data_IF_195937268408
#
_entry.id   IF_195937268408
#
_cell.length_a   1.000
_cell.length_b   1.000
_cell.length_c   1.000
_cell.angle_alpha   90.00
_cell.angle_beta   90.00
_cell.angle_gamma   90.00
#
_symmetry.space_group_name_H-M   'P 1'
#
loop_
_entity.id
_entity.type
_entity.pdbx_description
1 polymer ?
#
# COMPACT_ATOMS: atom_id res chain seq x y z
N UNK A 1 -12.35 26.17 -28.80
CA UNK A 1 -13.93 27.07 -28.11
C UNK A 1 -13.97 26.85 -26.75
N UNK A 2 -13.85 27.81 -26.05
CA UNK A 2 -13.58 27.75 -24.62
C UNK A 2 -15.04 27.59 -23.70
N UNK A 3 -14.95 27.60 -22.83
CA UNK A 3 -16.18 27.01 -22.29
C UNK A 3 -17.00 28.32 -21.97
N UNK A 4 -16.68 29.35 -22.43
CA UNK A 4 -17.16 31.09 -22.80
C UNK A 4 -18.23 30.72 -23.59
N UNK A 5 -18.49 29.59 -24.56
CA UNK A 5 -19.21 29.70 -25.73
C UNK A 5 -20.51 28.50 -25.34
N UNK A 6 -20.73 28.29 -24.31
CA UNK A 6 -21.95 27.55 -23.28
C UNK A 6 -22.37 28.66 -22.47
N UNK A 7 -23.79 28.53 -22.47
CA UNK A 7 -24.71 29.54 -21.15
C UNK A 7 -24.07 28.90 -19.93
N UNK A 8 -24.08 29.68 -18.96
CA UNK A 8 -23.75 29.86 -17.55
C UNK A 8 -24.46 28.68 -17.00
N UNK A 9 -25.71 28.33 -17.59
CA UNK A 9 -26.44 27.11 -16.73
C UNK A 9 -25.75 25.73 -17.59
N UNK A 10 -24.93 25.20 -18.98
CA UNK A 10 -24.60 24.46 -19.48
C UNK A 10 -22.87 24.18 -18.36
N UNK A 11 -22.30 24.90 -18.34
CA UNK A 11 -21.03 24.75 -17.40
C UNK A 11 -21.55 24.34 -16.30
N UNK A 12 -22.18 24.99 -15.51
CA UNK A 12 -22.55 24.10 -14.19
C UNK A 12 -23.54 22.90 -14.23
N UNK A 13 -23.71 22.43 -15.04
CA UNK A 13 -24.23 21.14 -15.30
C UNK A 13 -22.88 20.16 -15.44
N UNK A 14 -22.28 20.39 -16.47
CA UNK A 14 -20.79 19.70 -16.72
C UNK A 14 -20.39 20.14 -15.35
N UNK A 15 -19.81 20.89 -14.78
CA UNK A 15 -19.16 20.48 -13.44
C UNK A 15 -19.86 20.02 -12.31
N UNK A 16 -21.30 19.76 -12.17
CA UNK A 16 -22.19 18.93 -11.24
C UNK A 16 -21.52 17.46 -12.01
N UNK A 17 -21.29 18.02 -13.25
CA UNK A 17 -21.36 15.81 -13.76
C UNK A 17 -20.25 15.33 -13.62
N UNK A 18 -19.30 15.83 -13.65
CA UNK A 18 -17.68 16.27 -13.12
C UNK A 18 -17.80 15.45 -11.73
N UNK A 19 -18.33 16.35 -10.26
CA UNK A 19 -18.22 15.96 -9.58
C UNK A 19 -18.81 14.88 -9.17
N UNK A 20 -20.16 14.65 -9.53
CA UNK A 20 -20.99 13.09 -9.85
C UNK A 20 -20.27 11.85 -10.09
N UNK A 21 -18.97 12.03 -11.25
CA UNK A 21 -18.64 11.16 -11.76
C UNK A 21 -17.17 11.01 -10.80
N UNK A 22 -16.46 12.03 -10.34
CA UNK A 22 -15.80 12.14 -9.12
C UNK A 22 -15.66 11.14 -7.98
N UNK A 23 -17.16 11.85 -7.79
CA UNK A 23 -17.53 11.17 -5.84
C UNK A 23 -17.59 9.31 -6.19
N UNK A 24 -18.49 9.23 -7.39
CA UNK A 24 -18.63 7.78 -7.91
C UNK A 24 -17.65 6.92 -8.01
N UNK A 25 -16.98 7.22 -8.40
CA UNK A 25 -14.86 6.22 -9.24
C UNK A 25 -14.35 7.05 -7.21
N UNK A 26 -14.52 7.99 -7.05
CA UNK A 26 -13.71 8.46 -5.38
C UNK A 26 -14.33 7.09 -4.14
N UNK A 27 -15.61 6.73 -4.69
CA UNK A 27 -16.17 5.47 -3.89
C UNK A 27 -16.01 4.41 -4.59
N UNK A 28 -15.12 4.67 -5.53
CA UNK A 28 -14.91 2.88 -6.16
C UNK A 28 -16.22 2.03 -7.05
N UNK A 29 -16.99 3.00 -7.00
CA UNK A 29 -18.17 2.57 -8.67
C UNK A 29 -17.02 2.48 -9.34
N UNK A 30 -17.82 0.87 -10.22
CA UNK A 30 -16.85 0.69 -11.46
C UNK A 30 -16.87 1.77 -12.09
N UNK A 31 -15.96 2.07 -12.83
CA UNK A 31 -16.53 2.93 -14.35
C UNK A 31 -17.91 2.85 -15.61
N UNK A 32 -18.16 1.81 -15.18
CA UNK A 32 -19.43 1.38 -16.35
C UNK A 32 -20.61 2.31 -15.45
N UNK A 33 -20.95 2.37 -14.23
CA UNK A 33 -21.94 2.69 -13.17
C UNK A 33 -21.56 4.53 -12.77
N UNK A 34 -20.50 4.67 -13.05
CA UNK A 34 -20.45 5.55 -12.43
C UNK A 34 -20.60 6.84 -12.81
N UNK A 35 -21.30 7.76 -12.25
CA UNK A 35 -21.81 9.42 -12.95
C UNK A 35 -23.26 9.47 -13.68
N UNK A 36 -23.76 8.15 -13.61
CA UNK A 36 -25.11 8.26 -14.67
C UNK A 36 -26.14 8.63 -13.49
N UNK A 37 -26.87 10.03 -13.82
CA UNK A 37 -28.27 10.34 -13.11
C UNK A 37 -29.35 10.83 -13.95
N UNK A 38 -29.92 11.23 -13.45
CA UNK A 38 -31.03 11.59 -14.29
C UNK A 38 -30.83 13.28 -14.88
N UNK A 39 -31.40 13.78 -15.98
CA UNK A 39 -31.20 15.03 -16.66
C UNK A 39 -31.47 16.13 -15.13
N UNK A 40 -32.37 15.91 -14.79
CA UNK A 40 -32.73 16.68 -13.69
C UNK A 40 -32.41 17.18 -12.31
N UNK A 41 -31.30 16.07 -12.34
CA UNK A 41 -30.19 16.33 -11.14
C UNK A 41 -29.09 17.14 -11.21
N UNK A 42 -28.56 17.96 -12.57
CA UNK A 42 -27.69 18.35 -13.21
C UNK A 42 -28.20 19.79 -13.51
N UNK A 43 -29.82 19.84 -13.89
CA UNK A 43 -30.46 21.26 -13.57
C UNK A 43 -30.52 21.04 -15.15
N UNK A 44 -30.73 20.05 -16.10
CA UNK A 44 -30.18 20.31 -17.70
C UNK A 44 -32.19 19.61 -18.12
N UNK A 45 -32.78 21.07 -18.60
CA UNK A 45 -33.89 21.15 -19.45
C UNK A 45 -33.85 20.10 -20.76
N UNK A 46 -35.01 20.22 -21.49
CA UNK A 46 -34.89 19.22 -22.63
C UNK A 46 -34.33 19.50 -24.01
N UNK A 47 -34.58 20.90 -23.90
CA UNK A 47 -33.90 21.74 -24.92
C UNK A 47 -32.05 21.24 -25.14
N UNK A 48 -31.72 21.68 -23.67
CA UNK A 48 -30.29 21.56 -23.72
C UNK A 48 -29.49 20.02 -23.31
N UNK A 49 -30.54 19.21 -22.94
CA UNK A 49 -30.17 17.38 -23.04
C UNK A 49 -30.11 17.27 -24.55
N UNK A 50 -31.08 17.51 -25.55
CA UNK A 50 -31.21 17.51 -27.04
C UNK A 50 -29.74 17.94 -27.56
N UNK A 51 -29.23 19.17 -27.45
CA UNK A 51 -27.95 19.75 -27.63
C UNK A 51 -26.65 19.03 -27.29
N UNK A 52 -26.67 18.97 -25.86
CA UNK A 52 -25.51 18.26 -25.19
C UNK A 52 -25.26 16.96 -25.64
N UNK A 53 -26.44 16.32 -26.18
CA UNK A 53 -26.11 14.72 -26.76
C UNK A 53 -25.85 15.08 -28.16
N UNK A 54 -26.28 15.52 -28.89
CA UNK A 54 -26.01 16.15 -30.27
C UNK A 54 -24.42 16.62 -30.42
N UNK A 55 -24.16 17.42 -29.63
CA UNK A 55 -22.43 17.74 -29.27
C UNK A 55 -21.94 16.52 -28.80
N UNK A 56 -21.94 15.46 -28.20
CA UNK A 56 -21.67 14.41 -28.15
C UNK A 56 -21.10 14.79 -26.64
N UNK A 57 -21.31 15.66 -25.79
CA UNK A 57 -20.43 16.02 -24.63
C UNK A 57 -21.55 15.16 -23.34
N UNK A 58 -22.55 14.99 -22.98
CA UNK A 58 -23.10 13.79 -22.75
C UNK A 58 -23.11 12.39 -23.49
N UNK A 59 -23.68 11.32 -22.10
CA UNK A 59 -24.15 9.98 -22.87
C UNK A 59 -25.53 9.56 -22.54
N UNK A 60 -25.85 9.02 -22.94
CA UNK A 60 -27.39 8.29 -22.35
C UNK A 60 -27.46 7.30 -22.40
N UNK A 61 -27.86 6.60 -21.21
CA UNK A 61 -27.82 4.80 -20.68
C UNK A 61 -29.24 4.51 -21.60
N UNK A 62 -29.21 2.93 -21.52
CA UNK A 62 -30.56 2.06 -21.50
C UNK A 62 -31.83 2.99 -20.48
N UNK A 63 -31.72 3.42 -19.14
CA UNK A 63 -32.63 3.85 -18.39
C UNK A 63 -32.84 5.23 -18.33
N UNK A 64 -32.20 6.15 -19.59
CA UNK A 64 -32.42 7.65 -19.65
C UNK A 64 -31.55 8.37 -18.64
N UNK A 65 -30.61 7.74 -17.96
CA UNK A 65 -29.66 8.63 -17.16
C UNK A 65 -28.54 9.19 -18.28
N UNK A 66 -28.35 10.13 -17.61
CA UNK A 66 -27.24 11.15 -18.40
C UNK A 66 -25.88 10.90 -17.83
N UNK A 67 -24.67 11.00 -18.44
CA UNK A 67 -23.48 11.27 -17.86
C UNK A 67 -22.24 11.89 -19.03
N UNK A 68 -21.03 12.58 -18.52
CA UNK A 68 -20.25 13.49 -19.28
C UNK A 68 -19.46 12.33 -20.65
N UNK A 69 -19.59 12.57 -21.27
CA UNK A 69 -18.42 11.55 -22.40
C UNK A 69 -16.77 12.02 -22.25
N UNK A 70 -17.03 11.58 -21.01
CA UNK A 70 -15.49 11.63 -20.19
C UNK A 70 -14.32 11.26 -21.31
N UNK A 71 -14.25 10.15 -21.58
CA UNK A 71 -13.56 9.31 -22.47
C UNK A 71 -12.82 9.77 -24.30
N UNK A 72 -14.05 10.76 -24.70
CA UNK A 72 -14.28 11.32 -25.71
C UNK A 72 -12.88 12.57 -25.75
N UNK A 73 -12.18 12.18 -26.49
CA UNK A 73 -10.71 13.01 -26.51
C UNK A 73 -11.46 13.98 -26.87
N UNK A 74 -12.00 14.73 -27.85
CA UNK A 74 -12.55 16.02 -28.43
C UNK A 74 -13.38 16.61 -27.26
N UNK A 75 -13.79 16.40 -26.18
CA UNK A 75 -14.74 16.65 -25.08
C UNK A 75 -13.84 17.15 -24.11
N UNK A 76 -12.45 16.20 -24.23
CA UNK A 76 -11.01 17.00 -23.21
C UNK A 76 -10.59 18.06 -23.91
N UNK A 77 -10.35 18.05 -25.04
CA UNK A 77 -10.12 19.41 -25.98
C UNK A 77 -10.72 20.35 -25.62
N UNK A 78 -11.83 20.39 -25.66
CA UNK A 78 -13.24 21.35 -25.31
C UNK A 78 -12.90 22.00 -24.00
N UNK A 79 -13.14 21.29 -23.42
CA UNK A 79 -12.93 21.63 -21.80
C UNK A 79 -11.45 21.64 -21.21
N UNK A 80 -10.55 22.33 -22.11
CA UNK A 80 -9.10 22.47 -21.35
C UNK A 80 -8.92 23.25 -20.33
N UNK A 81 -10.13 23.70 -19.86
CA UNK A 81 -9.94 24.79 -18.42
C UNK A 81 -10.05 23.75 -17.59
N UNK A 82 -10.98 22.45 -17.57
CA UNK A 82 -11.13 21.54 -16.26
C UNK A 82 -9.94 20.35 -16.40
N UNK A 83 -8.96 20.65 -17.24
CA UNK A 83 -7.84 19.58 -17.29
C UNK A 83 -7.73 18.69 -16.12
N UNK A 84 -7.20 19.64 -14.82
CA UNK A 84 -6.98 18.87 -13.55
C UNK A 84 -8.21 17.51 -13.30
N UNK A 85 -9.56 18.27 -13.83
CA UNK A 85 -10.56 17.37 -13.29
C UNK A 85 -10.51 15.95 -13.86
N UNK A 86 -10.09 16.24 -15.34
CA UNK A 86 -10.03 15.09 -16.23
C UNK A 86 -8.73 14.06 -15.59
N UNK A 87 -7.93 15.08 -15.10
CA UNK A 87 -6.49 14.17 -14.67
C UNK A 87 -6.86 13.36 -13.48
N UNK A 88 -7.79 13.98 -12.89
CA UNK A 88 -8.00 13.44 -11.33
C UNK A 88 -9.33 11.98 -11.82
N UNK A 89 -10.03 12.53 -12.77
CA UNK A 89 -10.56 10.76 -13.55
C UNK A 89 -10.24 9.91 -14.04
N UNK A 90 -8.72 10.29 -14.47
CA UNK A 90 -8.00 9.20 -15.09
C UNK A 90 -7.13 8.67 -14.07
N UNK A 91 -6.90 9.19 -12.81
CA UNK A 91 -6.43 8.88 -11.60
C UNK A 91 -7.12 7.94 -10.89
N UNK A 92 -8.25 7.92 -10.53
CA UNK A 92 -9.51 7.17 -10.19
C UNK A 92 -9.70 5.85 -10.70
N UNK A 93 -9.63 5.99 -11.97
CA UNK A 93 -10.02 5.22 -13.05
C UNK A 93 -8.51 3.86 -12.74
N UNK A 94 -7.02 4.47 -12.62
CA UNK A 94 -5.90 3.89 -12.58
C UNK A 94 -6.00 3.14 -11.39
N UNK A 95 -6.78 4.22 -10.12
CA UNK A 95 -6.16 3.14 -8.94
C UNK A 95 -7.15 2.48 -8.67
N UNK A 96 -8.37 2.57 -9.11
CA UNK A 96 -9.39 1.53 -9.41
C UNK A 96 -9.12 0.12 -9.76
N UNK A 97 -8.35 -0.12 -11.10
CA UNK A 97 -7.94 -1.28 -11.32
C UNK A 97 -6.52 -1.75 -10.27
N UNK A 98 -5.52 -0.83 -10.04
CA UNK A 98 -4.65 -1.00 -9.02
C UNK A 98 -5.01 -1.64 -7.52
N UNK A 99 -6.20 -1.37 -7.27
CA UNK A 99 -6.99 -1.89 -5.75
C UNK A 99 -7.34 -3.57 -6.21
N UNK A 100 -8.47 -3.39 -7.48
CA UNK A 100 -8.60 -4.72 -8.03
C UNK A 100 -6.97 -5.95 -7.73
N UNK A 101 -6.01 -5.28 -8.50
CA UNK A 101 -4.62 -5.77 -8.61
C UNK A 101 -4.46 -6.18 -7.07
N UNK A 102 -4.39 -5.55 -6.40
CA UNK A 102 -3.98 -5.60 -5.03
C UNK A 102 -4.99 -6.27 -3.90
N UNK A 103 -6.21 -5.96 -4.07
CA UNK A 103 -7.31 -7.47 -3.92
C UNK A 103 -7.07 -8.98 -3.97
N UNK A 104 -6.49 -9.22 -5.34
CA UNK A 104 -6.51 -10.50 -6.04
C UNK A 104 -4.93 -11.04 -5.43
N UNK A 105 -4.40 -10.12 -5.49
CA UNK A 105 -2.91 -10.68 -5.06
C UNK A 105 -3.08 -10.73 -3.03
N UNK A 106 -3.94 -10.20 -2.75
CA UNK A 106 -4.07 -10.11 -1.15
C UNK A 106 -5.00 -11.76 -0.45
N UNK A 107 -5.53 -11.72 -1.20
CA UNK A 107 -6.67 -12.87 -1.39
C UNK A 107 -5.43 -14.25 -1.72
N UNK A 108 -5.01 -14.15 -2.48
CA UNK A 108 -4.06 -15.09 -2.72
C UNK A 108 -3.12 -15.57 -1.89
N UNK A 109 -2.43 -14.36 -1.07
CA UNK A 109 -1.94 -14.56 0.27
C UNK A 109 -2.26 -14.79 1.34
N UNK A 110 -3.44 -14.41 1.66
CA UNK A 110 -4.78 -14.81 3.15
C UNK A 110 -5.19 -16.20 2.72
N UNK A 111 -5.53 -16.68 1.46
CA UNK A 111 -5.96 -18.22 1.25
C UNK A 111 -4.96 -19.06 1.12
N UNK A 112 -3.55 -18.52 0.92
CA UNK A 112 -2.63 -19.56 1.49
C UNK A 112 -1.72 -19.76 2.76
N UNK A 113 -1.96 -18.64 3.46
CA UNK A 113 -1.83 -18.53 4.88
C UNK A 113 -2.66 -19.38 5.55
N UNK A 114 -4.14 -19.16 5.31
CA UNK A 114 -4.84 -20.44 5.97
C UNK A 114 -4.57 -21.59 5.47
N UNK A 115 -4.63 -21.92 4.13
CA UNK A 115 -4.30 -23.43 3.77
C UNK A 115 -3.36 -24.53 4.47
N UNK A 116 -1.88 -23.56 4.62
CA UNK A 116 -0.57 -23.79 5.12
C UNK A 116 -0.06 -22.82 5.46
N UNK A 117 0.12 -22.48 6.95
CA UNK A 117 0.38 -21.87 8.25
C UNK A 117 2.24 -21.89 8.33
N UNK A 118 2.92 -22.85 7.77
CA UNK A 118 3.76 -22.89 7.68
C UNK A 118 4.32 -21.95 6.81
N UNK A 119 3.65 -21.00 5.74
CA UNK A 119 3.78 -20.15 4.47
C UNK A 119 4.43 -18.76 5.87
N UNK A 120 3.61 -18.59 6.71
CA UNK A 120 3.71 -17.28 7.33
C UNK A 120 5.36 -17.14 7.90
N UNK A 121 6.05 -18.26 7.55
CA UNK A 121 8.05 -18.41 7.55
C UNK A 121 8.24 -17.14 6.88
N UNK A 122 7.89 -17.49 5.10
CA UNK A 122 7.97 -16.41 4.29
C UNK A 122 7.50 -15.17 4.30
N UNK A 123 6.26 -15.09 4.50
CA UNK A 123 5.89 -13.57 4.65
C UNK A 123 6.47 -12.86 6.51
N UNK A 124 7.30 -13.66 7.18
CA UNK A 124 7.63 -13.28 8.19
C UNK A 124 9.18 -12.29 7.81
N UNK A 125 10.05 -13.73 7.06
CA UNK A 125 11.55 -13.15 6.41
C UNK A 125 11.41 -11.91 5.58
N UNK A 126 10.54 -11.87 5.12
CA UNK A 126 10.04 -10.94 3.70
C UNK A 126 9.90 -9.76 4.55
N UNK A 127 8.78 -9.43 5.27
CA UNK A 127 8.12 -8.60 5.83
C UNK A 127 9.13 -7.96 6.92
N UNK A 128 9.73 -8.75 7.99
CA UNK A 128 10.77 -8.17 8.94
C UNK A 128 11.72 -7.60 7.83
N UNK A 129 12.19 -8.44 6.99
CA UNK A 129 13.63 -7.89 6.18
C UNK A 129 13.26 -6.61 5.16
N UNK A 130 12.34 -6.02 4.94
CA UNK A 130 11.93 -5.01 4.55
C UNK A 130 11.79 -3.53 5.00
N UNK A 131 11.10 -4.33 6.35
CA UNK A 131 11.07 -3.07 7.35
C UNK A 131 12.11 -2.46 8.14
N UNK A 132 12.99 -3.85 7.92
CA UNK A 132 14.29 -3.44 8.67
C UNK A 132 15.33 -2.65 7.94
N UNK A 133 15.31 -3.32 6.80
CA UNK A 133 16.27 -2.05 5.54
C UNK A 133 16.25 -0.94 5.43
N UNK A 134 14.63 -0.82 5.58
CA UNK A 134 13.95 0.62 5.59
C UNK A 134 14.14 1.68 6.65
N UNK A 135 14.13 0.85 8.07
CA UNK A 135 13.98 1.77 8.91
C UNK A 135 15.72 2.32 9.67
N UNK A 136 16.52 2.48 8.91
CA UNK A 136 18.10 2.69 8.86
C UNK A 136 18.54 2.06 10.00
N UNK A 137 17.87 1.41 10.91
CA UNK A 137 18.49 0.99 12.42
C UNK A 137 18.60 2.57 13.33
N UNK A 138 18.01 2.91 13.62
CA UNK A 138 18.68 4.10 14.63
C UNK A 138 19.63 2.87 15.74
N UNK A 139 20.46 3.87 16.66
CA UNK A 139 21.09 2.85 17.39
C UNK A 139 21.69 4.55 18.29
N UNK A 140 22.11 4.26 19.53
CA UNK A 140 23.34 5.60 19.62
C UNK A 140 24.35 5.13 19.04
N UNK A 141 24.95 6.42 19.25
CA UNK A 141 26.32 6.69 18.58
C UNK A 141 27.42 5.98 19.73
N UNK A 142 27.75 6.39 20.94
CA UNK A 142 28.24 5.59 21.90
C UNK A 142 28.37 3.99 21.25
N UNK A 143 27.10 3.14 21.29
CA UNK A 143 26.79 1.85 21.25
C UNK A 143 27.61 1.33 19.87
N UNK A 144 27.60 2.15 19.14
CA UNK A 144 27.89 2.07 17.54
C UNK A 144 29.42 1.57 17.52
N UNK A 145 30.10 3.10 18.58
CA UNK A 145 31.73 3.03 18.30
C UNK A 145 31.94 1.87 19.47
N UNK A 146 31.46 2.00 20.43
CA UNK A 146 31.43 0.63 21.52
C UNK A 146 31.92 -1.38 20.86
N UNK A 147 31.08 -0.99 19.76
CA UNK A 147 31.08 -2.46 19.16
C UNK A 147 32.38 -2.40 17.75
N UNK A 148 32.91 -0.99 18.10
CA UNK A 148 33.93 -0.91 17.41
C UNK A 148 33.46 -0.64 15.68
N UNK A 149 32.59 -0.41 15.01
CA UNK A 149 32.11 0.93 13.90
C UNK A 149 32.19 1.25 13.98
N UNK A 150 32.65 2.10 12.77
CA UNK A 150 32.50 3.82 12.51
C UNK A 150 30.83 4.07 12.05
N UNK A 151 30.69 5.27 12.07
CA UNK A 151 28.76 5.73 11.68
C UNK A 151 29.36 5.29 10.53
N UNK A 152 29.94 5.86 9.16
CA UNK A 152 30.27 5.13 7.91
C UNK A 152 29.75 3.85 7.92
N UNK A 153 30.51 3.17 8.49
CA UNK A 153 30.08 1.50 8.58
C UNK A 153 28.94 1.03 9.22
N UNK A 154 28.28 1.86 10.23
CA UNK A 154 26.92 1.38 10.56
C UNK A 154 25.74 1.80 9.75
N UNK A 155 25.73 2.81 8.87
CA UNK A 155 24.85 3.13 7.40
C UNK A 155 25.19 2.40 6.80
N UNK A 156 26.09 1.21 6.33
CA UNK A 156 26.09 0.44 5.64
C UNK A 156 25.96 -1.25 5.88
N UNK A 157 26.73 -1.50 7.62
CA UNK A 157 26.56 -3.13 7.88
C UNK A 157 25.11 -3.38 8.12
N UNK A 158 24.39 -2.22 9.16
CA UNK A 158 23.11 -2.58 9.31
C UNK A 158 21.82 -2.66 8.57
N UNK A 159 22.00 -1.82 7.62
CA UNK A 159 20.57 -2.45 6.80
C UNK A 159 21.03 -3.70 6.04
N UNK A 160 22.40 -3.83 5.91
CA UNK A 160 22.88 -5.59 4.88
C UNK A 160 22.51 -6.81 6.34
N UNK A 161 22.71 -6.06 7.26
CA UNK A 161 21.97 -7.39 8.42
C UNK A 161 20.16 -7.70 8.13
N UNK A 162 19.63 -7.02 8.57
CA UNK A 162 18.27 -7.10 7.85
C UNK A 162 17.40 -8.63 7.11
N UNK A 163 17.59 -8.70 6.19
CA UNK A 163 17.75 -10.25 6.15
C UNK A 163 18.34 -11.43 7.35
N UNK A 164 19.13 -11.22 7.24
CA UNK A 164 19.72 -12.12 8.98
C UNK A 164 18.87 -12.21 9.99
N UNK A 165 18.95 -11.05 10.61
CA UNK A 165 17.89 -10.10 11.49
C UNK A 165 16.42 -10.68 11.28
N UNK A 166 15.72 -10.75 10.15
CA UNK A 166 14.80 -11.19 9.49
C UNK A 166 14.28 -12.86 9.87
N UNK A 167 15.52 -13.62 9.27
CA UNK A 167 15.92 -14.76 9.08
C UNK A 167 15.51 -15.24 10.56
N UNK A 168 16.15 -14.76 11.82
CA UNK A 168 16.57 -14.92 12.86
C UNK A 168 14.59 -15.30 14.03
N UNK A 169 13.80 -14.47 13.21
CA UNK A 169 12.49 -14.10 13.70
C UNK A 169 11.79 -15.32 12.83
N UNK A 170 12.17 -15.24 11.69
CA UNK A 170 11.36 -16.48 10.96
C UNK A 170 11.45 -17.31 11.16
N UNK A 171 12.70 -18.28 11.54
CA UNK A 171 12.94 -19.45 11.61
C UNK A 171 12.04 -20.17 13.15
N UNK A 172 11.95 -19.10 13.98
CA UNK A 172 10.57 -19.77 15.26
C UNK A 172 9.37 -20.32 14.34
N UNK A 173 9.19 -20.17 13.38
CA UNK A 173 7.28 -19.97 12.74
C UNK A 173 7.60 -21.30 11.72
N UNK A 174 8.65 -22.15 11.10
CA UNK A 174 8.82 -22.73 10.33
C UNK A 174 10.73 -22.87 9.26
N UNK A 175 10.62 -23.71 8.78
CA UNK A 175 11.76 -24.31 8.04
C UNK A 175 12.11 -23.66 7.14
N UNK A 176 13.19 -22.58 7.02
CA UNK A 176 14.40 -21.47 6.31
C UNK A 176 15.61 -21.33 6.72
N UNK A 177 16.18 -22.07 5.33
CA UNK A 177 17.32 -22.24 5.49
C UNK A 177 18.34 -20.83 5.46
N UNK A 178 17.81 -20.16 4.53
CA UNK A 178 18.53 -19.13 4.04
C UNK A 178 17.07 -17.81 3.27
N UNK A 179 17.93 -16.73 3.08
CA UNK A 179 16.76 -15.98 2.32
C UNK A 179 16.64 -15.97 0.81
N UNK A 180 17.77 -16.71 0.27
CA UNK A 180 16.92 -17.37 -1.15
C UNK A 180 15.41 -17.99 -1.13
N UNK A 181 15.57 -18.93 -0.06
CA UNK A 181 14.34 -19.26 -0.14
C UNK A 181 13.30 -18.38 0.08
N UNK A 182 12.92 -17.17 0.88
CA UNK A 182 12.37 -16.55 0.43
C UNK A 182 11.91 -15.70 -0.80
N UNK A 183 12.97 -15.81 -1.72
CA UNK A 183 12.70 -15.54 -3.10
C UNK A 183 12.16 -16.62 -4.19
N UNK A 184 12.96 -17.49 -3.76
CA UNK A 184 12.32 -18.89 -4.77
C UNK A 184 10.57 -19.31 -4.39
N UNK A 185 10.23 -19.00 -2.93
CA UNK A 185 8.80 -18.79 -2.24
C UNK A 185 8.17 -17.98 -3.44
N UNK A 186 8.12 -16.96 -3.40
CA UNK A 186 7.47 -15.51 -4.43
C UNK A 186 7.95 -15.88 -5.82
N UNK A 187 8.52 -16.47 -6.18
CA UNK A 187 8.59 -16.84 -7.79
C UNK A 187 7.81 -18.15 -8.10
N UNK A 188 8.14 -19.24 -6.90
CA UNK A 188 6.63 -20.37 -7.11
C UNK A 188 5.55 -20.26 -7.06
N UNK A 189 5.20 -19.14 -6.26
CA UNK A 189 3.61 -18.73 -5.95
C UNK A 189 3.27 -17.64 -6.82
N UNK A 190 3.95 -17.21 -7.81
CA UNK A 190 3.95 -16.10 -8.87
C UNK A 190 3.07 -15.17 -8.15
N UNK A 191 3.20 -14.56 -6.99
CA UNK A 191 3.32 -13.60 -6.28
C UNK A 191 4.20 -12.44 -6.72
N UNK A 192 5.07 -12.84 -7.05
CA UNK A 192 6.03 -11.40 -7.68
C UNK A 192 7.11 -11.84 -8.62
N UNK A 193 7.05 -10.63 -9.28
CA UNK A 193 8.30 -10.78 -10.73
C UNK A 193 9.84 -10.61 -9.49
N UNK A 194 10.60 -10.97 -9.27
CA UNK A 194 11.81 -10.64 -8.20
C UNK A 194 12.95 -10.41 -9.45
N UNK A 195 13.18 -10.32 -10.92
CA UNK A 195 13.83 -10.52 -11.45
C UNK A 195 14.48 -8.74 -10.95
N UNK A 196 13.91 -7.62 -10.03
CA UNK A 196 14.67 -6.21 -10.28
C UNK A 196 14.89 -6.22 -8.19
N UNK A 197 14.81 -7.69 -7.73
CA UNK A 197 14.82 -7.54 -6.51
C UNK A 197 16.51 -7.80 -5.90
N UNK A 198 17.25 -6.87 -5.79
CA UNK A 198 19.01 -6.64 -5.55
C UNK A 198 18.70 -7.62 -3.89
N UNK A 199 19.38 -8.50 -3.47
CA UNK A 199 19.17 -9.02 -2.19
C UNK A 199 21.03 -8.05 -1.75
N UNK A 200 20.97 -7.16 -0.81
CA UNK A 200 22.60 -6.53 -0.65
C UNK A 200 23.55 -8.74 -0.31
N UNK A 201 24.84 -7.58 -0.85
CA UNK A 201 25.49 -9.07 -0.19
C UNK A 201 25.67 -9.66 0.95
N UNK A 202 25.64 -10.58 1.36
CA UNK A 202 25.90 -11.16 2.86
C UNK A 202 26.90 -10.99 3.55
N UNK A 203 26.45 -10.23 4.86
CA UNK A 203 27.77 -9.73 5.60
C UNK A 203 28.59 -11.25 6.54
N UNK A 204 29.72 -11.15 6.90
CA UNK A 204 29.78 -11.94 7.92
C UNK A 204 29.39 -12.01 9.33
N UNK A 205 29.58 -13.49 9.82
CA UNK A 205 28.69 -13.54 10.86
C UNK A 205 28.97 -12.62 11.82
N UNK A 206 30.56 -12.50 12.25
CA UNK A 206 30.84 -11.56 13.09
C UNK A 206 30.02 -10.11 13.22
N UNK A 207 29.77 -9.38 12.46
CA UNK A 207 29.71 -8.23 11.80
C UNK A 207 27.71 -8.14 12.26
N UNK A 208 27.22 -8.98 11.89
CA UNK A 208 25.78 -9.42 12.19
C UNK A 208 25.90 -9.62 13.77
N UNK A 209 26.41 -10.42 14.38
CA UNK A 209 26.50 -10.77 15.89
C UNK A 209 26.61 -8.88 16.31
N UNK A 210 27.70 -8.26 15.88
CA UNK A 210 28.52 -6.72 16.64
C UNK A 210 26.75 -5.84 16.08
N UNK A 211 26.15 -5.78 14.96
CA UNK A 211 24.66 -5.46 14.67
C UNK A 211 23.51 -5.58 15.64
N UNK A 212 23.67 -6.78 16.05
CA UNK A 212 22.87 -7.39 16.88
C UNK A 212 22.44 -7.02 17.93
N UNK A 213 23.98 -6.77 18.84
CA UNK A 213 24.31 -6.16 20.17
C UNK A 213 23.90 -4.87 20.22
N UNK A 214 24.80 -4.22 19.03
CA UNK A 214 24.10 -2.85 18.92
C UNK A 214 23.05 -2.09 19.08
N UNK A 215 21.77 -3.31 18.04
CA UNK A 215 20.53 -2.93 18.33
C UNK A 215 19.66 -3.68 19.69
N UNK A 216 20.49 -4.33 20.38
CA UNK A 216 19.56 -4.57 21.34
C UNK A 216 18.75 -5.90 21.12
N UNK A 217 19.35 -6.71 19.81
CA UNK A 217 18.12 -7.18 19.21
C UNK A 217 17.58 -8.72 19.93
N UNK A 218 18.63 -9.27 20.81
CA UNK A 218 17.66 -10.34 21.43
C UNK A 218 16.59 -9.77 23.02
N UNK A 219 16.79 -8.53 23.08
CA UNK A 219 15.93 -7.87 23.56
C UNK A 219 14.52 -7.44 23.07
N UNK A 220 14.97 -6.93 21.76
CA UNK A 220 13.64 -6.57 20.58
C UNK A 220 12.52 -8.09 20.52
N UNK A 221 13.59 -9.29 20.31
CA UNK A 221 13.10 -10.25 20.18
C UNK A 221 12.25 -10.98 20.86
N UNK A 222 12.22 -10.54 22.50
CA UNK A 222 12.32 -11.43 23.85
C UNK A 222 10.67 -10.65 23.71
N UNK A 223 10.93 -9.35 23.58
CA UNK A 223 9.05 -8.73 23.71
C UNK A 223 8.20 -8.82 22.46
N UNK A 224 8.63 -9.15 21.75
CA UNK A 224 8.19 -9.13 20.21
C UNK A 224 6.90 -10.73 20.60
N UNK A 225 5.45 -10.32 20.70
CA UNK A 225 4.35 -11.26 20.39
C UNK A 225 4.19 -11.67 19.39
N UNK A 226 3.37 -12.60 19.08
CA UNK A 226 3.56 -13.61 17.83
C UNK A 226 2.47 -12.63 16.97
N UNK A 227 1.82 -11.90 17.50
CA UNK A 227 0.27 -11.06 16.84
C UNK A 227 1.29 -9.51 16.56
N UNK A 228 2.43 -9.17 16.77
CA UNK A 228 3.48 -8.22 16.48
C UNK A 228 4.32 -8.28 14.96
N UNK A 229 5.40 -9.77 15.38
CA UNK A 229 5.29 -10.45 14.39
C UNK A 229 5.12 -10.67 13.28
N UNK A 230 3.46 -11.14 13.21
CA UNK A 230 2.68 -11.50 12.39
C UNK A 230 2.52 -10.17 10.95
N UNK A 231 1.58 -9.36 12.03
CA UNK A 231 1.36 -7.90 11.86
C UNK A 231 2.43 -7.21 10.96
N UNK A 232 3.22 -6.46 11.89
CA UNK A 232 4.65 -6.07 11.03
C UNK A 232 5.02 -6.87 9.57
N UNK A 233 5.04 -7.83 9.76
CA UNK A 233 5.72 -8.94 8.25
C UNK A 233 4.66 -8.82 7.72
N UNK A 234 2.83 -8.79 7.83
CA UNK A 234 2.21 -8.74 6.64
C UNK A 234 1.79 -7.91 5.85
N UNK A 235 1.68 -6.33 6.51
CA UNK A 235 1.94 -5.36 6.44
C UNK A 235 2.83 -4.71 4.97
N UNK A 236 4.39 -5.00 5.81
CA UNK A 236 5.82 -4.70 4.87
C UNK A 236 5.69 -5.48 3.72
N UNK A 237 5.25 -6.89 4.03
CA UNK A 237 5.07 -7.85 2.74
C UNK A 237 4.86 -7.56 1.54
N UNK A 238 3.23 -7.12 2.05
CA UNK A 238 2.14 -6.90 0.94
C UNK A 238 2.11 -5.97 -0.03
N UNK A 239 2.98 -4.52 1.23
CA UNK A 239 3.06 -3.48 0.41
C UNK A 239 4.53 -3.46 -0.51
N UNK A 240 5.70 -4.13 -0.34
CA UNK A 240 6.41 -4.56 -1.27
C UNK A 240 6.39 -5.67 -2.15
N UNK A 241 5.12 -6.61 -2.27
CA UNK A 241 4.89 -7.21 -3.29
C UNK A 241 3.83 -6.47 -4.35
N UNK A 242 2.73 -5.37 -3.64
CA UNK A 242 2.93 -4.23 -4.49
C UNK A 242 3.28 -3.29 -5.05
N UNK A 243 4.39 -2.95 -4.25
CA UNK A 243 5.71 -2.01 -5.35
C UNK A 243 6.49 -2.62 -6.36
N UNK A 244 6.99 -4.01 -6.03
CA UNK A 244 7.45 -4.39 -7.18
C UNK A 244 6.02 -5.19 -8.48
N UNK A 245 5.32 -4.76 -8.35
CA UNK A 245 4.04 -5.08 -9.14
C UNK A 245 3.77 -3.96 -10.11
N UNK A 246 4.10 -2.85 -9.44
CA UNK A 246 3.69 -1.47 -9.76
C UNK A 246 1.91 -1.38 -9.54
N UNK A 247 1.53 -1.99 -8.22
CA UNK A 247 0.31 -1.82 -8.31
C UNK A 247 -0.06 -1.18 -6.77
N UNK A 248 0.55 0.28 -6.61
CA UNK A 248 0.36 0.77 -5.59
C UNK A 248 -0.92 2.12 -5.93
N UNK A 249 -2.09 2.39 -5.62
CA UNK A 249 -2.85 3.06 -5.80
C UNK A 249 -1.36 4.87 -5.80
N UNK A 250 -2.61 5.76 -6.21
CA UNK A 250 -1.80 7.36 -6.72
C UNK A 250 -2.40 8.14 -5.77
N UNK A 251 -4.15 7.85 -5.24
CA UNK A 251 -4.59 8.58 -4.62
C UNK A 251 -4.64 8.11 -3.06
N UNK A 252 -4.67 9.15 -2.18
CA UNK A 252 -4.92 9.08 -0.91
C UNK A 252 -6.28 8.51 -0.48
N UNK A 253 -7.31 8.72 -1.21
CA UNK A 253 -8.65 7.86 -0.88
C UNK A 253 -8.32 6.57 -1.29
N UNK A 254 -7.87 6.29 -2.36
CA UNK A 254 -7.50 4.57 -2.51
C UNK A 254 -6.09 4.08 -1.84
N UNK A 255 -5.33 4.91 -1.39
CA UNK A 255 -4.71 4.58 -0.50
C UNK A 255 -5.44 3.58 0.98
N UNK A 256 -6.04 4.92 1.52
CA UNK A 256 -7.04 5.04 2.78
C UNK A 256 -7.73 3.45 2.42
N UNK A 257 -8.66 3.08 1.32
CA UNK A 257 -9.35 2.27 1.24
C UNK A 257 -8.51 0.97 1.11
N UNK A 258 -7.59 0.50 0.39
CA UNK A 258 -6.57 -0.56 0.37
C UNK A 258 -6.53 -0.81 2.03
N UNK A 259 -5.52 0.44 2.76
CA UNK A 259 -5.13 -0.36 4.32
C UNK A 259 -6.14 -0.38 4.59
N UNK A 260 -7.54 0.13 4.78
CA UNK A 260 -8.74 -0.84 5.66
C UNK A 260 -9.20 -2.59 4.51
N UNK A 261 -8.49 -2.40 3.59
CA UNK A 261 -8.91 -4.35 2.85
C UNK A 261 -7.82 -5.00 3.59
N UNK A 262 -6.44 -4.18 4.07
CA UNK A 262 -5.46 -5.25 4.38
C UNK A 262 -5.95 -5.66 5.79
N UNK A 263 -6.42 -4.31 6.86
CA UNK A 263 -6.86 -5.13 7.96
C UNK A 263 -7.82 -5.51 8.00
N UNK A 264 -8.86 -5.64 7.39
CA UNK A 264 -9.90 -6.73 7.43
C UNK A 264 -9.44 -7.91 7.01
N UNK A 265 -8.66 -8.10 6.11
CA UNK A 265 -7.93 -9.29 5.96
C UNK A 265 -7.23 -9.68 6.97
N UNK A 266 -6.01 -9.26 7.62
CA UNK A 266 -5.41 -9.37 8.60
C UNK A 266 -6.35 -9.84 10.38
N UNK A 267 -7.44 -9.08 10.49
CA UNK A 267 -8.48 -9.47 11.48
C UNK A 267 -8.75 -10.80 11.30
N UNK A 268 -9.26 -10.98 9.84
CA UNK A 268 -9.97 -12.46 9.90
C UNK A 268 -8.70 -13.46 9.83
N UNK A 269 -7.57 -13.28 9.41
CA UNK A 269 -6.47 -14.06 9.70
C UNK A 269 -5.80 -14.05 10.96
N UNK A 270 -5.68 -13.21 11.87
CA UNK A 270 -5.36 -13.56 13.31
C UNK A 270 -7.00 -13.82 14.29
N UNK A 271 -7.98 -13.27 13.79
CA UNK A 271 -8.67 -13.64 14.85
C UNK A 271 -9.14 -12.49 16.17
N UNK A 272 -8.26 -11.55 15.14
CA UNK A 272 -7.93 -10.38 16.80
C UNK A 272 -8.14 -8.95 15.86
N UNK A 273 -9.09 -8.03 16.66
CA UNK A 273 -9.61 -6.09 16.49
C UNK A 273 -7.77 -5.55 15.96
N UNK A 274 -7.78 -4.75 15.09
CA UNK A 274 -7.33 -4.17 14.67
C UNK A 274 -6.61 -3.30 15.53
N UNK A 275 -7.74 -2.54 17.08
CA UNK A 275 -7.76 -2.01 17.76
C UNK A 275 -6.63 -2.89 19.15
N UNK A 276 -6.88 -4.09 19.12
CA UNK A 276 -5.88 -4.67 19.88
C UNK A 276 -4.64 -5.15 19.42
N UNK A 277 -4.58 -5.24 18.28
CA UNK A 277 -2.95 -5.67 17.31
C UNK A 277 -2.55 -4.14 17.54
N UNK A 278 -3.18 -3.00 17.69
CA UNK A 278 -2.14 -2.02 17.05
C UNK A 278 -1.83 -1.69 18.73
N UNK A 279 -2.96 -1.85 19.86
CA UNK A 279 -1.98 -1.57 21.47
C UNK A 279 -1.31 -2.39 21.72
N UNK A 280 -1.04 -3.66 20.92
CA UNK A 280 -0.57 -4.49 21.76
C UNK A 280 1.36 -4.12 20.87
N UNK A 281 1.01 -3.64 20.01
CA UNK A 281 3.02 -3.20 19.17
C UNK A 281 2.63 -2.36 19.87
N UNK A 282 1.85 -1.25 20.18
CA UNK A 282 2.40 0.30 21.12
C UNK A 282 2.71 0.10 22.48
N UNK A 283 2.28 -1.40 23.27
CA UNK A 283 2.80 -1.69 24.65
C UNK A 283 4.39 -2.35 24.51
N UNK A 284 4.55 -2.83 23.25
CA UNK A 284 5.78 -3.60 23.14
C UNK A 284 6.76 -1.86 22.69
N UNK A 285 6.46 -1.38 21.92
CA UNK A 285 7.32 -0.43 21.74
C UNK A 285 7.61 0.07 23.21
N UNK A 286 6.67 0.63 23.96
CA UNK A 286 6.74 1.36 25.06
C UNK A 286 7.62 0.17 26.08
N UNK A 287 7.57 -0.66 26.53
CA UNK A 287 8.41 -1.43 26.98
C UNK A 287 9.36 -1.49 26.89
N UNK A 288 10.21 -1.41 25.42
CA UNK A 288 11.17 -1.43 25.14
C UNK A 288 12.19 0.02 24.78
N UNK A 289 11.34 0.92 25.35
CA UNK A 289 11.21 2.55 25.55
C UNK A 289 11.98 2.49 27.23
N UNK A 290 10.88 2.19 27.89
CA UNK A 290 10.87 1.98 29.02
C UNK A 290 12.59 1.20 29.30
N UNK A 291 13.09 0.02 28.85
CA UNK A 291 14.39 -0.57 28.92
C UNK A 291 15.44 -0.03 28.04
N UNK A 292 15.15 1.40 27.99
CA UNK A 292 16.43 2.07 27.41
C UNK A 292 16.47 2.07 25.82
N UNK A 293 15.62 1.30 24.97
CA UNK A 293 15.91 1.27 23.58
C UNK A 293 15.04 1.90 22.82
N UNK A 294 15.23 2.93 23.20
CA UNK A 294 14.10 4.38 22.77
C UNK A 294 14.04 4.66 21.47
N UNK A 295 14.51 3.91 20.92
CA UNK A 295 14.43 4.02 19.43
C UNK A 295 13.62 3.02 18.64
N UNK A 296 12.95 2.20 19.56
CA UNK A 296 12.33 0.53 19.28
C UNK A 296 11.04 1.66 18.00
N UNK A 297 10.31 2.58 18.53
CA UNK A 297 9.15 2.94 17.21
C UNK A 297 9.70 3.06 16.03
N UNK A 298 11.18 3.62 15.53
CA UNK A 298 11.84 3.41 14.11
C UNK A 298 12.28 2.43 13.71
N UNK A 299 12.44 1.47 14.49
CA UNK A 299 12.78 -0.19 13.86
C UNK A 299 11.15 -0.89 13.79
N UNK A 300 10.16 -1.23 14.59
CA UNK A 300 8.90 -1.53 14.76
C UNK A 300 8.13 -0.84 14.31
N UNK A 301 7.50 -0.42 13.23
CA UNK A 301 6.53 0.27 12.71
C UNK A 301 5.90 -0.41 11.67
N UNK A 302 4.54 0.25 11.35
CA UNK A 302 3.82 -0.18 10.57
C UNK A 302 4.03 0.73 9.04
N UNK A 303 4.01 0.41 7.98
CA UNK A 303 4.51 1.30 6.75
C UNK A 303 2.96 2.15 6.88
N UNK A 304 3.93 3.43 6.30
CA UNK A 304 3.04 4.52 5.79
C UNK A 304 2.25 3.93 4.65
N UNK A 305 1.07 3.86 3.93
CA UNK A 305 0.59 3.78 2.34
C UNK A 305 -0.11 5.64 2.18
N UNK A 306 0.79 5.88 1.61
CA UNK A 306 0.38 7.39 1.18
C UNK A 306 0.63 7.52 -0.14
#
# INVERSE_FOLDING_TARGET
MKLENFGLLATEAIEKMFQALSNDLGNGVSEEKAGWRPSADFGIGPPDQSELLRRGIVERNSRGQFRLNFKNSRIRQEFKTLDLQFEQLDCFLRDTEEVKKAQKVLKQITEMLQTTPEYWTYVIALGWWKMLEVSEMPARVDDILGEGFSPKDWMVKAPRSSSQLALNIARKYGEIEDFEGVINFLEKTRICNIQDVILPLPLNQDDVQKVMKVLKWGEIEAELTISNVKVLAFFWSFLFILKCRNSLPLSTEFSLKLNEIIWNSLENLLKEKQSNLLRDLENTVSTLTAEGIIWASDILYLPEII
#
